data_IF_703894893554
#
_entry.id   IF_703894893554
#
_cell.length_a   1.000
_cell.length_b   1.000
_cell.length_c   1.000
_cell.angle_alpha   90.00
_cell.angle_beta   90.00
_cell.angle_gamma   90.00
#
_symmetry.space_group_name_H-M   'P 1'
#
loop_
_entity.id
_entity.type
_entity.pdbx_description
1 polymer ?
#
# COMPACT_ATOMS: atom_id res chain seq x y z
N UNK A 1 5.10 1.86 2.47
CA UNK A 1 5.39 0.34 2.15
C UNK A 1 6.66 0.00 2.98
N UNK A 2 6.65 -1.24 3.65
CA UNK A 2 7.64 -2.00 4.46
C UNK A 2 8.53 -3.08 3.35
N UNK A 3 9.74 -2.53 3.52
CA UNK A 3 10.75 -3.28 2.07
C UNK A 3 11.11 -4.86 2.96
N UNK A 4 10.95 -5.23 4.66
CA UNK A 4 10.95 -6.22 5.24
C UNK A 4 9.98 -7.20 4.85
N UNK A 5 8.82 -6.69 4.16
CA UNK A 5 7.77 -7.56 4.38
C UNK A 5 6.26 -7.08 5.27
N UNK A 6 5.12 -7.83 5.50
CA UNK A 6 4.28 -7.02 6.77
C UNK A 6 4.62 -6.91 8.26
N UNK A 7 4.68 -5.53 8.49
CA UNK A 7 4.53 -4.93 10.11
C UNK A 7 3.39 -5.38 10.73
N UNK A 8 4.16 -6.28 11.52
CA UNK A 8 2.73 -6.30 12.75
C UNK A 8 4.02 -7.19 14.29
N UNK A 9 2.79 -7.23 15.31
CA UNK A 9 4.00 -7.46 16.56
C UNK A 9 2.19 -8.55 17.02
N UNK A 10 3.17 -9.87 17.36
CA UNK A 10 2.24 -10.70 18.35
C UNK A 10 2.55 -10.73 20.02
N UNK A 11 2.20 -10.69 20.76
CA UNK A 11 2.68 -10.59 22.24
C UNK A 11 2.30 -11.97 22.96
N UNK A 12 2.92 -12.97 24.07
CA UNK A 12 2.64 -14.19 24.69
C UNK A 12 2.27 -13.58 25.94
N UNK A 13 1.71 -14.28 27.04
CA UNK A 13 1.24 -14.01 28.42
C UNK A 13 -0.10 -12.92 28.18
N UNK A 14 -0.11 -12.31 29.72
CA UNK A 14 -1.33 -11.43 29.52
C UNK A 14 -0.67 -9.76 29.66
N UNK A 15 -1.38 -8.91 29.61
CA UNK A 15 -1.41 -7.50 29.52
C UNK A 15 -0.49 -7.17 30.72
N UNK A 16 -0.69 -7.58 31.66
CA UNK A 16 0.25 -7.45 33.12
C UNK A 16 1.23 -8.79 33.22
N UNK A 17 1.60 -9.30 32.56
CA UNK A 17 2.74 -10.20 31.78
C UNK A 17 3.07 -10.45 31.01
N UNK A 18 3.69 -9.99 30.04
CA UNK A 18 4.25 -10.10 29.01
C UNK A 18 5.48 -10.76 28.88
N UNK A 19 5.03 -12.51 28.41
CA UNK A 19 6.64 -13.27 28.20
C UNK A 19 7.64 -12.90 26.95
N UNK A 20 7.11 -12.67 26.43
CA UNK A 20 7.43 -12.39 24.86
C UNK A 20 6.90 -11.39 23.54
N UNK A 21 7.58 -10.88 22.53
CA UNK A 21 7.28 -9.84 21.29
C UNK A 21 7.44 -10.75 20.25
N UNK A 22 6.77 -10.86 19.40
CA UNK A 22 7.58 -11.39 18.04
C UNK A 22 6.85 -10.71 16.54
N UNK A 23 7.45 -10.32 15.67
CA UNK A 23 9.55 -9.76 16.00
C UNK A 23 9.21 -8.95 16.29
N UNK A 24 10.65 -9.55 17.21
CA UNK A 24 11.56 -8.34 18.26
C UNK A 24 12.02 -7.20 17.44
N UNK A 25 11.11 -5.46 17.27
CA UNK A 25 11.77 -4.33 16.50
C UNK A 25 12.41 -4.04 17.36
N UNK A 26 13.08 -4.68 18.61
CA UNK A 26 14.37 -4.16 18.71
C UNK A 26 15.62 -4.80 17.91
N UNK A 27 15.38 -5.62 17.69
CA UNK A 27 16.36 -6.19 16.50
C UNK A 27 15.97 -6.37 15.09
N UNK A 28 14.64 -6.31 14.45
CA UNK A 28 14.36 -6.57 13.33
C UNK A 28 13.89 -5.06 12.42
N UNK A 29 14.42 -3.95 13.26
CA UNK A 29 14.23 -2.77 13.47
C UNK A 29 13.40 -2.18 11.61
N UNK A 30 12.07 -2.55 11.89
CA UNK A 30 11.31 -2.26 10.51
C UNK A 30 11.20 -0.49 10.27
N UNK A 31 11.13 -1.00 8.50
CA UNK A 31 11.40 0.80 7.89
C UNK A 31 9.75 0.82 7.31
N UNK A 32 8.95 1.62 7.21
CA UNK A 32 7.75 1.73 6.55
C UNK A 32 8.22 3.77 5.76
N UNK A 33 8.30 2.71 4.06
CA UNK A 33 8.53 4.19 3.37
C UNK A 33 7.14 4.77 2.79
N UNK A 34 7.51 5.93 2.94
CA UNK A 34 6.79 6.90 2.41
C UNK A 34 7.02 6.99 0.76
N UNK A 35 6.09 6.49 -0.44
CA UNK A 35 6.08 6.70 -1.44
C UNK A 35 5.54 7.85 -1.93
N UNK A 36 5.63 8.80 -2.70
CA UNK A 36 5.02 9.71 -3.12
C UNK A 36 4.79 9.96 -4.45
N UNK A 37 4.17 9.16 -5.72
CA UNK A 37 4.37 9.49 -7.14
C UNK A 37 3.74 10.97 -7.49
N UNK A 38 4.79 11.56 -8.39
CA UNK A 38 4.10 13.04 -9.41
C UNK A 38 3.64 12.27 -10.70
N UNK A 39 2.85 13.46 -10.83
CA UNK A 39 2.01 13.56 -12.12
C UNK A 39 2.70 14.47 -12.84
N UNK A 40 3.79 15.04 -12.39
CA UNK A 40 4.78 15.66 -13.34
C UNK A 40 6.14 14.58 -14.09
N UNK A 41 6.14 14.68 -15.82
CA UNK A 41 7.45 13.87 -15.97
C UNK A 41 8.68 14.09 -15.43
N UNK A 42 9.40 14.99 -15.05
CA UNK A 42 10.18 15.18 -14.27
C UNK A 42 10.97 15.03 -12.70
N UNK A 43 9.65 14.27 -11.96
CA UNK A 43 9.77 13.90 -10.79
C UNK A 43 9.62 12.35 -10.60
N UNK A 44 8.31 11.95 -11.09
CA UNK A 44 8.64 10.47 -11.05
C UNK A 44 7.81 10.23 -9.47
N UNK A 45 8.80 9.89 -8.89
CA UNK A 45 8.73 10.15 -7.48
C UNK A 45 9.03 11.47 -6.48
N UNK A 46 7.60 12.13 -6.22
CA UNK A 46 7.83 13.52 -5.57
C UNK A 46 8.90 13.66 -4.47
N UNK A 47 9.33 14.22 -4.30
CA UNK A 47 10.82 15.17 -3.05
C UNK A 47 9.55 15.78 -2.06
N UNK A 48 8.75 15.85 -1.05
CA UNK A 48 8.07 16.84 -0.08
C UNK A 48 8.97 17.61 0.76
N UNK A 49 8.41 18.76 0.64
CA UNK A 49 8.91 19.91 1.08
C UNK A 49 9.26 19.99 3.14
N UNK A 50 8.39 19.15 3.60
CA UNK A 50 8.26 18.63 4.57
C UNK A 50 7.68 17.04 5.04
N UNK A 51 8.00 16.42 6.09
CA UNK A 51 7.18 15.28 6.43
C UNK A 51 7.10 15.30 8.10
N UNK A 52 5.77 15.16 8.07
CA UNK A 52 4.89 14.79 9.66
C UNK A 52 4.45 13.40 9.85
N UNK A 53 5.04 12.75 11.17
CA UNK A 53 4.42 11.35 11.73
C UNK A 53 4.10 11.69 12.93
N UNK A 54 2.85 10.52 12.80
CA UNK A 54 1.47 10.17 14.02
C UNK A 54 1.85 8.38 14.30
N UNK A 55 1.88 8.36 15.79
CA UNK A 55 1.21 7.31 16.00
C UNK A 55 0.09 7.43 16.55
N UNK A 56 -1.19 6.70 16.54
CA UNK A 56 -2.45 6.66 17.09
C UNK A 56 -2.73 7.94 16.96
N UNK A 57 -2.95 8.63 15.62
CA UNK A 57 -3.01 10.04 15.67
C UNK A 57 -2.07 11.18 16.28
N UNK A 58 -1.74 10.52 17.24
CA UNK A 58 -0.43 11.56 18.19
C UNK A 58 1.18 12.18 17.32
N UNK A 59 0.79 13.40 17.08
CA UNK A 59 1.95 13.68 16.16
C UNK A 59 3.66 13.17 17.00
N UNK A 60 4.23 12.69 16.72
CA UNK A 60 5.58 12.55 16.65
C UNK A 60 6.95 13.53 16.58
N UNK A 61 7.09 13.98 17.79
CA UNK A 61 8.43 14.66 17.90
C UNK A 61 9.53 14.31 17.73
N UNK A 62 10.75 14.83 16.68
CA UNK A 62 12.06 14.56 16.72
C UNK A 62 12.82 15.73 17.59
N UNK A 63 14.22 15.05 17.40
CA UNK A 63 15.07 15.56 17.71
C UNK A 63 16.73 14.99 17.10
N UNK A 64 17.55 15.19 16.51
CA UNK A 64 18.71 14.72 15.63
C UNK A 64 17.76 13.19 15.13
N UNK A 65 16.65 13.28 14.51
CA UNK A 65 15.84 12.54 13.51
C UNK A 65 14.95 11.32 14.42
N UNK A 66 15.81 11.52 15.68
CA UNK A 66 15.03 10.32 16.53
C UNK A 66 13.83 10.88 17.63
N UNK A 67 13.08 10.17 17.51
CA UNK A 67 11.33 10.19 18.58
C UNK A 67 11.65 11.17 20.10
N UNK A 68 11.24 11.89 20.20
CA UNK A 68 11.14 12.62 22.28
C UNK A 68 10.49 12.70 22.27
N UNK A 69 10.05 13.22 24.10
CA UNK A 69 8.58 13.14 24.40
C UNK A 69 7.83 11.71 24.62
N UNK A 70 6.71 11.74 24.48
CA UNK A 70 5.98 9.98 24.83
C UNK A 70 6.83 9.04 23.83
N UNK A 71 7.07 9.48 22.91
CA UNK A 71 7.62 8.04 21.50
C UNK A 71 9.18 8.52 21.77
N UNK A 72 9.68 8.75 23.17
CA UNK A 72 11.17 9.18 22.87
C UNK A 72 12.16 7.48 22.81
N UNK A 73 12.56 7.63 21.31
CA UNK A 73 13.62 6.47 20.72
C UNK A 73 12.76 5.57 20.47
N UNK A 74 11.20 5.36 20.11
CA UNK A 74 10.57 4.10 19.71
C UNK A 74 10.77 4.64 17.64
N UNK A 75 10.52 5.44 17.23
CA UNK A 75 11.16 5.92 16.16
C UNK A 75 12.36 6.77 15.74
N UNK A 76 12.38 6.83 14.11
CA UNK A 76 13.09 7.49 13.54
C UNK A 76 13.16 7.79 12.22
N UNK A 77 13.44 9.25 11.65
CA UNK A 77 13.14 9.64 10.75
C UNK A 77 14.28 8.86 9.49
N UNK A 78 13.72 8.34 8.55
CA UNK A 78 14.54 7.90 7.04
C UNK A 78 14.39 9.20 6.39
N UNK A 79 15.56 9.58 5.93
CA UNK A 79 15.48 10.45 4.27
C UNK A 79 15.85 9.67 3.30
N UNK A 80 15.90 10.16 1.79
CA UNK A 80 16.08 9.76 0.54
C UNK A 80 17.83 9.88 0.44
N UNK A 81 18.47 8.89 0.41
CA UNK A 81 20.00 9.47 0.24
C UNK A 81 20.53 7.79 -0.45
N UNK A 82 21.38 7.96 -1.42
CA UNK A 82 21.82 7.32 -2.96
C UNK A 82 20.59 6.18 -3.31
N UNK A 83 20.53 5.11 -2.95
CA UNK A 83 19.78 3.90 -3.74
C UNK A 83 18.10 3.81 -2.64
N UNK A 84 18.46 4.84 -1.47
CA UNK A 84 17.04 4.82 -0.53
C UNK A 84 16.83 5.97 -1.25
N UNK A 85 15.46 6.02 -2.02
CA UNK A 85 14.85 7.23 -2.50
C UNK A 85 13.76 7.43 -1.58
N UNK A 86 13.46 6.89 -0.57
CA UNK A 86 11.81 7.54 0.00
C UNK A 86 12.26 8.05 1.37
N UNK A 87 11.18 9.21 1.87
CA UNK A 87 11.37 9.48 3.01
C UNK A 87 10.86 8.39 3.75
N UNK A 88 10.76 8.12 5.67
CA UNK A 88 9.88 6.97 5.76
C UNK A 88 10.31 7.07 7.45
N UNK A 89 9.71 6.40 8.31
CA UNK A 89 9.84 5.88 9.64
C UNK A 89 10.52 4.45 9.79
N UNK A 90 11.59 4.47 10.31
CA UNK A 90 11.93 3.34 11.11
C UNK A 90 11.51 3.30 12.83
N UNK A 91 10.88 2.19 12.90
CA UNK A 91 10.63 1.71 14.58
C UNK A 91 11.71 1.15 15.19
N UNK A 92 12.37 1.20 16.24
CA UNK A 92 13.33 1.11 17.00
C UNK A 92 12.92 -0.01 17.75
N UNK A 93 11.55 -0.12 18.35
CA UNK A 93 11.20 -0.87 19.69
C UNK A 93 9.98 -1.63 19.58
N UNK A 94 9.86 -2.51 20.46
CA UNK A 94 8.53 -2.74 20.27
C UNK A 94 7.54 -1.68 21.10
N UNK A 95 6.63 -2.02 19.96
CA UNK A 95 5.27 -1.10 20.29
C UNK A 95 4.34 -2.05 20.82
N UNK A 96 4.31 -3.11 21.39
CA UNK A 96 2.94 -3.49 21.63
C UNK A 96 2.37 -2.61 22.97
N UNK A 97 2.77 -2.44 24.06
CA UNK A 97 2.48 -1.48 25.12
C UNK A 97 2.10 -0.28 25.14
N UNK A 98 3.41 0.33 24.29
CA UNK A 98 2.61 1.54 23.25
C UNK A 98 1.09 1.40 22.58
N UNK A 99 0.89 0.67 22.20
CA UNK A 99 -0.45 0.38 21.61
C UNK A 99 -1.07 0.17 22.39
N UNK A 100 -1.14 0.16 23.28
CA UNK A 100 -2.17 -0.38 24.34
C UNK A 100 -2.80 -1.47 24.14
N UNK A 101 -1.89 -2.65 23.78
CA UNK A 101 -2.32 -4.49 23.02
C UNK A 101 -3.20 -4.02 22.10
N UNK A 102 -3.33 -2.84 21.06
CA UNK A 102 -4.82 -3.25 20.29
C UNK A 102 -3.86 -2.61 18.68
N UNK A 103 -4.29 -2.77 17.51
CA UNK A 103 -3.98 -2.59 16.48
C UNK A 103 -3.32 -1.37 16.48
N UNK A 104 -2.11 -0.38 15.70
CA UNK A 104 -1.63 0.60 15.75
C UNK A 104 -1.67 1.21 14.17
N UNK A 105 -2.03 2.36 14.37
CA UNK A 105 -1.29 3.26 13.13
C UNK A 105 -0.55 4.19 12.67
N UNK A 106 0.68 4.18 12.03
CA UNK A 106 1.41 4.68 12.03
C UNK A 106 1.02 5.47 10.58
N UNK A 107 0.59 6.76 10.79
CA UNK A 107 0.49 8.08 9.59
C UNK A 107 1.79 9.26 9.26
N UNK A 108 2.16 9.30 8.09
CA UNK A 108 2.69 9.89 7.58
C UNK A 108 2.02 10.67 6.46
N UNK A 109 2.44 12.21 6.86
CA UNK A 109 1.61 13.36 5.98
C UNK A 109 2.98 13.87 5.50
N UNK A 110 3.26 14.02 4.21
CA UNK A 110 4.01 15.12 3.26
C UNK A 110 3.48 16.27 2.64
N UNK A 111 3.99 17.28 3.00
CA UNK A 111 3.32 18.38 2.29
C UNK A 111 4.21 19.20 0.81
N UNK A 112 3.54 18.58 -0.20
CA UNK A 112 3.81 19.04 -1.47
C UNK A 112 3.48 20.63 -1.93
N UNK A 113 4.25 21.10 -2.82
CA UNK A 113 4.36 22.86 -3.05
C UNK A 113 4.18 22.88 -4.71
N UNK A 114 3.57 23.42 -5.31
CA UNK A 114 3.67 23.91 -6.62
C UNK A 114 3.11 25.67 -6.83
N UNK A 115 4.21 26.16 -7.18
CA UNK A 115 4.17 27.66 -7.34
C UNK A 115 3.64 27.97 -5.72
N UNK A 116 2.43 28.82 -6.04
CA UNK A 116 2.21 29.08 -4.97
C UNK A 116 1.27 28.71 -3.80
N UNK A 117 0.55 27.12 -4.68
CA UNK A 117 -0.19 25.95 -3.77
C UNK A 117 0.80 25.38 -2.99
N UNK A 118 0.11 24.80 -1.91
CA UNK A 118 0.98 23.84 -1.09
C UNK A 118 -0.46 22.86 -0.56
N UNK A 119 -0.28 21.72 -0.76
CA UNK A 119 -1.41 20.61 -0.59
C UNK A 119 -0.41 19.64 0.68
N UNK A 120 -1.18 18.59 1.10
CA UNK A 120 -0.60 17.67 2.18
C UNK A 120 -1.31 16.57 1.46
N UNK A 121 -0.34 15.55 1.16
CA UNK A 121 -0.36 13.83 0.76
C UNK A 121 -0.29 13.19 2.04
N UNK A 122 -1.43 12.10 2.64
CA UNK A 122 -1.05 11.55 3.59
C UNK A 122 -1.73 10.00 3.16
N UNK A 123 -0.57 8.88 3.93
CA UNK A 123 -0.63 7.83 3.48
C UNK A 123 -0.71 7.11 5.72
N UNK A 124 -1.65 6.07 5.98
CA UNK A 124 -1.43 5.13 6.97
C UNK A 124 -0.92 4.24 6.70
N UNK A 125 -0.51 3.27 8.00
CA UNK A 125 0.01 1.99 7.90
C UNK A 125 -0.55 1.62 9.04
N UNK A 126 -1.47 0.81 9.46
CA UNK A 126 -2.34 -0.34 10.31
C UNK A 126 -1.10 -1.20 10.65
N UNK A 127 -0.32 -1.35 11.54
CA UNK A 127 0.05 -2.48 12.59
C UNK A 127 -0.77 -3.34 13.34
N UNK A 128 -1.13 -4.38 12.76
CA UNK A 128 -1.58 -5.77 13.62
C UNK A 128 -0.88 -5.77 15.35
N UNK A 129 -1.67 -5.60 16.23
CA UNK A 129 -1.21 -5.89 17.78
C UNK A 129 -2.16 -6.85 18.18
N UNK A 130 -1.44 -8.31 18.37
CA UNK A 130 -2.50 -9.34 18.53
C UNK A 130 -1.70 -10.32 19.84
N UNK A 131 -2.89 -10.80 20.64
CA UNK A 131 -2.04 -11.92 21.52
C UNK A 131 -1.70 -13.12 20.77
N UNK A 132 -0.52 -13.75 20.52
CA UNK A 132 -0.32 -14.83 19.55
C UNK A 132 -0.87 -16.35 20.27
N UNK A 133 -1.67 -16.94 19.44
CA UNK A 133 -2.65 -17.92 19.22
C UNK A 133 -1.92 -19.29 19.39
N UNK A 134 -1.05 -19.17 19.65
CA UNK A 134 -0.27 -20.56 19.71
C UNK A 134 0.71 -20.67 18.37
N UNK A 135 1.20 -21.48 17.95
CA UNK A 135 2.55 -21.77 17.04
C UNK A 135 2.25 -21.26 15.52
N UNK A 136 1.71 -20.38 15.34
CA UNK A 136 0.71 -19.52 13.57
C UNK A 136 2.24 -19.23 12.98
N UNK A 137 2.21 -19.87 11.69
CA UNK A 137 3.41 -19.59 10.41
C UNK A 137 2.21 -17.87 10.25
N UNK A 138 3.52 -17.76 9.90
CA UNK A 138 3.22 -16.07 8.90
C UNK A 138 4.08 -16.19 7.70
N UNK A 139 3.50 -15.60 6.35
CA UNK A 139 4.13 -15.42 5.12
C UNK A 139 4.32 -13.56 5.58
N UNK A 140 5.18 -13.82 4.82
CA UNK A 140 4.84 -12.31 4.09
C UNK A 140 5.38 -12.16 2.69
N UNK A 141 5.53 -11.14 1.60
CA UNK A 141 6.36 -11.08 0.53
C UNK A 141 7.44 -9.45 1.02
N UNK A 142 8.27 -9.87 1.02
CA UNK A 142 9.62 -8.87 1.06
C UNK A 142 10.17 -8.32 0.38
N UNK A 143 10.79 -7.38 -0.12
CA UNK A 143 11.55 -6.35 -0.94
C UNK A 143 12.70 -7.45 -1.12
N UNK A 144 12.80 -8.11 -2.38
CA UNK A 144 14.19 -9.18 -2.85
C UNK A 144 15.71 -7.85 -3.23
N UNK A 145 15.12 -6.69 -3.32
CA UNK A 145 16.26 -5.88 -3.89
C UNK A 145 15.79 -4.05 -3.30
N UNK A 146 16.64 -3.41 -3.46
CA UNK A 146 16.74 -1.99 -2.46
C UNK A 146 15.25 -1.02 -3.13
N UNK A 147 14.79 -1.49 -4.60
CA UNK A 147 13.95 -1.04 -4.99
C UNK A 147 12.13 -0.46 -4.58
N UNK A 148 12.39 -1.75 -3.39
CA UNK A 148 10.93 -1.46 -2.40
C UNK A 148 9.81 -1.74 -3.24
N UNK A 149 9.26 -2.53 -4.40
CA UNK A 149 8.53 -2.70 -4.98
C UNK A 149 7.93 -1.53 -5.97
N UNK A 150 9.17 -0.75 -6.14
CA UNK A 150 8.78 0.28 -7.08
C UNK A 150 9.47 0.21 -8.44
N UNK A 151 9.16 0.43 -9.36
CA UNK A 151 9.96 0.38 -10.56
C UNK A 151 10.20 2.03 -11.53
N UNK A 152 11.01 2.45 -11.38
CA UNK A 152 11.30 3.56 -11.38
C UNK A 152 11.63 4.29 -12.89
N UNK A 153 12.32 3.03 -14.21
CA UNK A 153 12.63 3.31 -14.82
C UNK A 153 12.15 2.18 -15.78
N UNK A 154 11.56 2.87 -17.30
CA UNK A 154 10.75 1.79 -17.83
C UNK A 154 11.24 0.54 -18.74
N UNK A 155 12.28 0.01 -18.36
CA UNK A 155 12.86 -1.28 -18.94
C UNK A 155 13.51 -1.67 -17.78
N UNK A 156 13.02 -1.41 -16.22
CA UNK A 156 13.31 -1.77 -14.98
C UNK A 156 12.25 -2.72 -14.54
N UNK A 157 12.52 -3.10 -13.42
CA UNK A 157 12.17 -4.33 -12.44
C UNK A 157 12.30 -4.31 -11.24
N UNK A 158 11.28 -5.05 -10.32
CA UNK A 158 11.83 -5.30 -8.69
C UNK A 158 11.60 -6.02 -8.47
N UNK A 159 12.42 -7.35 -7.67
CA UNK A 159 11.98 -8.44 -6.49
C UNK A 159 11.31 -8.33 -5.40
N UNK A 160 10.28 -9.28 -6.07
CA UNK A 160 9.29 -9.75 -4.72
C UNK A 160 10.10 -10.82 -3.97
N UNK A 161 9.92 -11.12 -2.61
CA UNK A 161 10.88 -11.78 -2.15
C UNK A 161 9.97 -12.94 -1.17
N UNK A 162 8.90 -14.20 -0.98
CA UNK A 162 8.57 -14.67 -0.30
C UNK A 162 9.57 -14.94 1.16
N UNK A 163 8.70 -14.79 2.26
CA UNK A 163 9.58 -14.63 3.85
C UNK A 163 8.21 -15.77 4.26
N UNK A 164 8.80 -16.85 5.19
CA UNK A 164 7.87 -17.52 5.66
C UNK A 164 8.79 -17.51 7.39
N UNK A 165 7.85 -17.54 8.38
CA UNK A 165 8.07 -17.46 10.03
C UNK A 165 7.33 -17.89 10.44
N UNK A 166 8.09 -18.98 11.75
CA UNK A 166 6.82 -19.51 12.91
C UNK A 166 7.21 -19.20 13.81
N UNK A 167 6.47 -18.71 14.68
CA UNK A 167 6.44 -17.90 15.92
C UNK A 167 8.04 -16.70 16.19
N UNK A 168 7.83 -15.97 15.47
CA UNK A 168 9.24 -14.86 14.95
C UNK A 168 10.15 -15.19 14.32
N UNK A 169 10.50 -16.96 14.23
CA UNK A 169 11.66 -17.55 13.26
C UNK A 169 11.73 -17.42 11.70
N UNK A 170 12.77 -17.24 11.28
CA UNK A 170 12.41 -17.14 9.99
C UNK A 170 12.46 -19.22 9.24
N UNK A 171 11.83 -19.14 8.34
CA UNK A 171 11.75 -20.52 7.96
C UNK A 171 12.45 -20.47 6.69
N UNK A 172 13.45 -21.73 6.39
CA UNK A 172 14.65 -22.09 5.54
C UNK A 172 14.34 -22.87 4.82
N UNK A 173 13.46 -24.33 5.73
CA UNK A 173 13.89 -25.35 4.82
C UNK A 173 12.42 -26.39 4.34
N UNK A 174 12.30 -26.96 3.33
CA UNK A 174 11.51 -27.25 2.72
C UNK A 174 9.94 -26.77 2.25
N UNK A 175 10.77 -25.61 1.96
CA UNK A 175 9.61 -24.84 1.11
C UNK A 175 9.34 -24.50 -0.05
N UNK A 176 8.17 -24.60 -0.59
CA UNK A 176 8.09 -24.63 -1.89
C UNK A 176 7.04 -23.32 -2.32
N UNK A 177 7.09 -22.83 -3.30
CA UNK A 177 6.45 -21.78 -3.57
C UNK A 177 5.33 -21.63 -4.75
N UNK A 178 4.13 -21.16 -5.14
CA UNK A 178 3.11 -20.84 -6.25
C UNK A 178 2.91 -19.03 -6.28
N UNK A 179 3.12 -18.66 -7.36
CA UNK A 179 2.83 -17.48 -7.24
C UNK A 179 2.18 -16.73 -8.32
N UNK A 180 0.48 -15.84 -7.78
CA UNK A 180 -0.44 -15.69 -8.50
C UNK A 180 0.15 -14.40 -8.99
N UNK A 181 -0.67 -13.14 -10.23
CA UNK A 181 -1.02 -12.41 -10.51
C UNK A 181 -2.64 -11.92 -10.37
N UNK A 182 -3.15 -10.42 -10.34
CA UNK A 182 -4.03 -9.95 -10.17
C UNK A 182 -4.34 -10.03 -11.39
N UNK A 183 -5.73 -10.19 -11.83
CA UNK A 183 -6.07 -9.78 -13.62
C UNK A 183 -7.28 -9.47 -13.22
N UNK A 184 -7.91 -8.75 -14.04
CA UNK A 184 -8.95 -8.01 -14.42
C UNK A 184 -10.36 -9.03 -13.67
N UNK A 185 -9.98 -10.17 -13.91
CA UNK A 185 -11.27 -11.34 -13.45
C UNK A 185 -11.01 -11.93 -12.26
N UNK A 186 -9.66 -11.44 -11.25
CA UNK A 186 -9.55 -11.92 -10.33
C UNK A 186 -7.91 -12.82 -10.18
N UNK A 187 -7.80 -13.49 -9.23
CA UNK A 187 -6.04 -14.38 -9.78
C UNK A 187 -5.48 -14.87 -10.32
N UNK A 188 -4.56 -14.97 -11.32
CA UNK A 188 -4.07 -16.18 -12.27
C UNK A 188 -2.53 -16.14 -11.64
N UNK A 189 -2.20 -17.85 -11.72
CA UNK A 189 -1.13 -18.88 -11.67
C UNK A 189 -0.17 -18.44 -12.70
N UNK A 190 0.92 -17.24 -12.28
CA UNK A 190 2.06 -17.68 -13.05
C UNK A 190 2.71 -19.05 -13.33
N UNK A 191 2.55 -19.37 -14.00
CA UNK A 191 2.89 -20.91 -14.31
C UNK A 191 5.02 -20.88 -14.67
N UNK A 192 4.71 -22.20 -13.81
CA UNK A 192 6.30 -22.26 -13.74
C UNK A 192 6.75 -21.22 -12.73
N UNK A 193 6.71 -20.20 -11.90
CA UNK A 193 7.09 -18.99 -10.86
C UNK A 193 7.01 -20.08 -9.56
N UNK A 194 7.74 -20.82 -9.35
CA UNK A 194 8.09 -21.25 -8.22
C UNK A 194 9.42 -21.43 -7.12
N UNK A 195 10.07 -20.43 -7.80
CA UNK A 195 10.77 -19.70 -6.61
C UNK A 195 10.86 -18.79 -5.45
N UNK A 196 11.41 -18.99 -4.65
CA UNK A 196 11.02 -17.86 -3.37
C UNK A 196 11.32 -16.48 -3.79
N UNK A 197 11.35 -16.24 -5.10
CA UNK A 197 12.06 -14.56 -5.52
C UNK A 197 10.97 -14.56 -6.76
N UNK A 198 10.00 -13.45 -7.18
CA UNK A 198 9.61 -13.53 -8.17
C UNK A 198 9.99 -11.48 -8.93
N UNK A 199 10.75 -12.16 -10.34
CA UNK A 199 10.55 -10.76 -10.81
C UNK A 199 9.74 -10.00 -11.22
N UNK A 200 9.66 -8.76 -11.11
CA UNK A 200 8.56 -7.85 -12.01
C UNK A 200 9.23 -6.69 -12.46
N UNK A 201 8.60 -7.38 -14.19
CA UNK A 201 9.11 -6.04 -14.81
C UNK A 201 7.93 -5.00 -14.99
N UNK A 202 8.96 -3.45 -15.35
CA UNK A 202 7.49 -2.70 -16.08
C UNK A 202 6.36 -2.86 -17.51
N UNK A 203 7.48 -4.08 -17.74
CA UNK A 203 6.53 -4.77 -18.88
C UNK A 203 5.48 -5.35 -18.40
N UNK A 204 5.46 -6.25 -17.71
CA UNK A 204 4.73 -7.23 -16.50
C UNK A 204 3.39 -5.97 -16.09
N UNK A 205 3.52 -5.01 -15.65
CA UNK A 205 2.10 -4.40 -14.92
C UNK A 205 1.85 -2.65 -15.71
N UNK A 206 1.09 -2.24 -15.81
CA UNK A 206 0.78 -1.09 -15.87
C UNK A 206 1.18 0.21 -14.82
N UNK A 207 0.42 0.94 -14.34
CA UNK A 207 1.23 1.48 -13.57
C UNK A 207 1.24 1.13 -11.78
N UNK A 208 0.45 -0.43 -12.25
CA UNK A 208 0.40 -1.20 -10.45
C UNK A 208 0.01 -2.37 -11.39
N UNK A 209 0.59 -3.13 -10.18
CA UNK A 209 -0.33 -4.96 -9.89
C UNK A 209 -0.01 -6.06 -9.14
N UNK A 210 -0.87 -6.35 -8.37
CA UNK A 210 -0.82 -7.02 -7.37
C UNK A 210 -0.31 -8.50 -7.46
N UNK A 211 0.18 -8.74 -6.35
CA UNK A 211 1.13 -10.47 -6.80
C UNK A 211 0.74 -11.03 -5.43
N UNK A 212 0.01 -12.10 -5.48
CA UNK A 212 0.30 -13.27 -4.49
C UNK A 212 0.93 -14.23 -4.14
N UNK A 213 1.73 -14.57 -3.48
CA UNK A 213 2.47 -16.04 -3.16
C UNK A 213 1.48 -16.57 -2.01
N UNK A 214 1.77 -18.11 -2.33
CA UNK A 214 1.30 -19.35 -1.97
C UNK A 214 2.36 -19.98 -1.04
N UNK A 215 3.11 -19.83 0.13
CA UNK A 215 3.73 -20.61 0.47
C UNK A 215 3.65 -22.20 1.28
N UNK A 216 4.26 -23.41 1.31
CA UNK A 216 3.77 -24.37 1.22
C UNK A 216 5.37 -25.08 2.46
N UNK A 217 4.88 -25.91 3.07
CA UNK A 217 6.06 -26.29 3.65
C UNK A 217 5.47 -27.93 3.62
N UNK A 218 6.41 -29.07 3.14
CA UNK A 218 6.63 -30.38 2.99
C UNK A 218 5.33 -30.86 2.54
N UNK A 219 4.97 -30.13 1.15
CA UNK A 219 3.84 -30.08 0.33
C UNK A 219 2.53 -29.54 1.30
N UNK A 220 2.34 -29.27 2.53
CA UNK A 220 1.13 -28.81 2.94
C UNK A 220 1.45 -26.82 2.86
N UNK A 221 0.06 -26.18 2.35
CA UNK A 221 0.22 -24.54 2.93
C UNK A 221 0.11 -24.28 4.33
N UNK A 222 1.10 -23.53 4.39
CA UNK A 222 1.40 -22.94 5.39
C UNK A 222 1.16 -21.43 5.42
N UNK A 223 0.92 -20.28 4.69
CA UNK A 223 0.15 -19.36 4.23
C UNK A 223 0.36 -18.81 2.71
N UNK A 224 -0.70 -17.36 2.95
CA UNK A 224 -0.15 -16.65 1.78
C UNK A 224 0.13 -15.48 2.13
N UNK A 225 0.69 -14.30 1.14
CA UNK A 225 1.01 -13.16 1.14
C UNK A 225 0.65 -12.24 -0.24
N UNK A 226 -0.11 -11.05 -0.07
CA UNK A 226 -0.20 -10.16 -0.93
C UNK A 226 0.68 -9.02 -0.98
N UNK A 227 1.00 -8.61 -2.26
CA UNK A 227 2.14 -7.13 -2.14
C UNK A 227 1.79 -6.84 -3.70
N UNK A 228 1.91 -5.29 -3.39
CA UNK A 228 1.76 -4.48 -4.87
C UNK A 228 3.14 -3.78 -4.88
N UNK A 229 3.06 -4.19 -6.61
CA UNK A 229 3.78 -3.12 -7.20
C UNK A 229 3.95 -1.97 -7.83
N UNK A 230 4.66 -0.81 -8.38
CA UNK A 230 4.27 0.33 -8.71
C UNK A 230 5.10 0.64 -10.15
N UNK A 231 4.33 0.76 -10.67
CA UNK A 231 5.75 1.68 -11.89
C UNK A 231 5.35 2.98 -12.12
N UNK A 232 6.53 3.50 -11.09
CA UNK A 232 6.38 4.94 -11.15
C UNK A 232 7.44 5.82 -12.32
N UNK A 233 7.38 4.66 -13.00
CA UNK A 233 8.27 5.39 -14.45
C UNK A 233 7.18 4.82 -15.90
N UNK A 234 5.87 4.82 -15.38
CA UNK A 234 4.89 4.83 -16.61
C UNK A 234 4.45 6.31 -16.97
N UNK A 235 4.70 6.63 -18.36
CA UNK A 235 4.40 7.72 -19.12
C UNK A 235 2.92 8.50 -18.98
N UNK A 236 1.81 7.61 -18.57
CA UNK A 236 0.44 7.82 -18.85
C UNK A 236 0.19 8.20 -17.16
N UNK A 237 -0.92 9.24 -16.92
CA UNK A 237 -1.76 9.05 -15.71
C UNK A 237 -3.68 8.94 -16.38
N UNK A 238 -3.94 8.45 -15.37
CA UNK A 238 -5.78 8.64 -15.61
C UNK A 238 -5.91 9.80 -14.90
N UNK A 239 -6.52 11.11 -15.43
CA UNK A 239 -7.36 12.40 -15.40
C UNK A 239 -9.10 11.53 -14.66
N UNK A 240 -9.61 11.75 -13.90
CA UNK A 240 -10.47 11.10 -13.53
C UNK A 240 -12.00 11.81 -13.83
N UNK A 241 -11.62 13.17 -14.18
CA UNK A 241 -12.53 14.24 -14.08
C UNK A 241 -13.85 14.19 -13.84
N UNK A 242 -14.25 13.83 -12.53
CA UNK A 242 -15.32 14.14 -11.42
C UNK A 242 -16.28 15.05 -12.02
N UNK A 243 -17.42 15.00 -12.05
CA UNK A 243 -18.51 15.91 -11.85
C UNK A 243 -19.61 15.47 -10.58
N UNK A 244 -19.69 16.72 -9.92
CA UNK A 244 -18.82 17.35 -9.54
C UNK A 244 -17.64 17.26 -8.69
N UNK A 245 -16.49 18.17 -9.37
CA UNK A 245 -14.99 18.59 -8.86
C UNK A 245 -14.87 18.20 -7.53
N UNK A 246 -15.65 18.56 -6.40
CA UNK A 246 -15.57 18.07 -5.00
C UNK A 246 -16.28 16.94 -4.35
N UNK A 247 -16.50 16.07 -5.73
CA UNK A 247 -17.08 14.27 -5.82
C UNK A 247 -17.81 14.28 -4.22
N UNK A 248 -18.84 15.01 -4.38
CA UNK A 248 -19.35 14.97 -3.12
C UNK A 248 -20.79 14.72 -3.56
N UNK A 249 -21.71 13.74 -2.76
CA UNK A 249 -22.79 13.20 -2.54
C UNK A 249 -23.29 13.30 -1.67
N UNK A 250 -24.79 14.30 -1.74
CA UNK A 250 -24.90 14.92 -0.46
C UNK A 250 -26.67 13.70 -0.17
N UNK A 251 -26.33 13.56 1.27
CA UNK A 251 -27.99 12.38 2.16
C UNK A 251 -29.48 12.92 1.60
N UNK A 252 -29.04 14.84 1.51
CA UNK A 252 -30.32 15.32 1.61
C UNK A 252 -30.88 15.04 -0.01
N UNK A 253 -32.50 14.71 -0.47
CA UNK A 253 -32.96 14.36 -1.64
C UNK A 253 -32.63 15.57 -2.36
N UNK A 254 -32.77 16.66 -1.73
CA UNK A 254 -32.66 18.10 -3.02
C UNK A 254 -31.40 18.72 -2.80
N UNK A 255 -30.22 18.05 -2.69
CA UNK A 255 -28.95 17.94 -3.04
C UNK A 255 -28.36 17.46 -4.11
N UNK A 256 -26.85 17.27 -4.49
CA UNK A 256 -26.31 16.88 -5.05
C UNK A 256 -26.34 14.88 -4.74
N UNK A 257 -26.93 14.59 -5.89
CA UNK A 257 -27.34 12.88 -6.08
C UNK A 257 -26.01 12.34 -6.24
N UNK A 258 -24.99 12.84 -7.18
CA UNK A 258 -24.51 11.57 -8.10
C UNK A 258 -22.99 12.20 -8.33
N UNK A 259 -22.21 11.52 -8.67
CA UNK A 259 -20.64 12.19 -8.75
C UNK A 259 -20.61 11.31 -10.43
N UNK A 260 -20.37 11.96 -11.48
CA UNK A 260 -20.05 11.25 -12.69
C UNK A 260 -18.08 11.27 -13.25
N UNK A 261 -17.67 9.95 -13.25
CA UNK A 261 -16.49 10.44 -13.74
C UNK A 261 -16.49 10.38 -15.56
N UNK A 262 -16.04 10.96 -16.17
CA UNK A 262 -14.81 11.08 -17.13
C UNK A 262 -14.17 11.25 -17.46
N UNK A 263 -13.19 9.72 -16.89
CA UNK A 263 -11.59 9.63 -17.13
C UNK A 263 -11.12 9.90 -18.53
N UNK A 264 -9.50 10.42 -18.54
CA UNK A 264 -9.02 10.44 -19.84
C UNK A 264 -7.75 9.76 -19.65
N UNK A 265 -7.40 9.18 -20.08
CA UNK A 265 -5.57 9.03 -20.26
C UNK A 265 -4.84 9.93 -20.52
N UNK A 266 -3.66 10.75 -19.85
CA UNK A 266 -2.95 11.71 -20.10
C UNK A 266 -1.73 11.59 -20.02
N UNK A 267 -0.69 12.04 -20.88
CA UNK A 267 0.52 11.89 -20.75
C UNK A 267 1.13 12.70 -19.76
N UNK A 268 1.44 12.16 -18.47
CA UNK A 268 2.27 12.54 -17.43
C UNK A 268 2.89 13.74 -17.75
N UNK A 269 3.14 14.43 -16.52
CA UNK A 269 3.47 16.22 -16.50
C UNK A 269 3.27 17.26 -17.44
N UNK A 270 2.30 16.82 -18.74
CA UNK A 270 1.57 17.37 -20.10
C UNK A 270 0.13 17.14 -19.90
N UNK A 271 -0.71 16.90 -19.10
CA UNK A 271 -1.63 16.51 -18.92
C UNK A 271 -2.68 16.07 -20.33
N UNK A 272 -1.87 16.13 -21.36
CA UNK A 272 -2.35 15.82 -23.05
C UNK A 272 -2.62 14.39 -22.97
N UNK A 273 -3.76 14.80 -23.33
CA UNK A 273 -4.58 12.87 -23.73
C UNK A 273 -3.64 12.26 -24.35
N UNK A 274 -3.47 11.32 -24.29
CA UNK A 274 -2.04 10.24 -24.36
C UNK A 274 -3.43 8.89 -25.11
N UNK A 275 -4.72 8.86 -25.14
CA UNK A 275 -5.20 7.90 -25.97
C UNK A 275 -6.51 7.63 -25.79
N UNK A 276 -6.99 7.19 -27.29
CA UNK A 276 -8.54 7.17 -27.20
C UNK A 276 -8.52 5.16 -26.60
N UNK A 277 -8.92 5.52 -25.20
CA UNK A 277 -9.48 4.33 -24.73
C UNK A 277 -11.12 4.33 -24.00
N UNK A 278 -10.96 3.19 -23.45
CA UNK A 278 -12.43 3.13 -22.39
C UNK A 278 -12.14 2.51 -21.17
N UNK A 279 -12.79 2.56 -20.12
CA UNK A 279 -12.52 1.89 -18.52
C UNK A 279 -13.05 1.19 -18.26
N UNK A 280 -12.61 0.49 -17.45
CA UNK A 280 -13.24 -0.24 -16.13
C UNK A 280 -13.23 0.56 -14.92
N UNK A 281 -14.66 0.29 -14.42
CA UNK A 281 -15.19 1.13 -13.29
C UNK A 281 -15.59 0.06 -12.46
N UNK A 282 -14.62 -0.19 -11.40
CA UNK A 282 -14.69 -1.10 -10.32
C UNK A 282 -15.39 -0.80 -8.72
N UNK A 283 -16.88 -0.18 -8.23
CA UNK A 283 -17.19 0.58 -7.04
C UNK A 283 -17.04 -0.63 -5.91
N UNK A 284 -16.50 -0.25 -5.01
CA UNK A 284 -16.80 -0.88 -3.49
C UNK A 284 -17.20 -0.27 -2.43
N UNK A 285 -17.47 -0.88 -1.51
CA UNK A 285 -17.36 -0.26 -0.23
C UNK A 285 -16.12 -0.47 0.56
N UNK A 286 -16.00 -0.10 1.77
CA UNK A 286 -15.29 -0.05 2.79
C UNK A 286 -14.90 -1.68 2.75
N UNK A 287 -15.75 -2.62 3.05
CA UNK A 287 -15.65 -4.41 3.18
C UNK A 287 -14.80 -4.52 2.10
N UNK A 288 -15.12 -4.16 0.60
CA UNK A 288 -14.60 -4.74 -0.62
C UNK A 288 -15.85 -5.24 -1.35
N UNK A 289 -17.13 -4.89 -0.94
CA UNK A 289 -18.28 -5.60 -1.85
C UNK A 289 -18.25 -5.02 -2.76
N UNK A 290 -18.81 -5.74 -4.21
CA UNK A 290 -18.98 -4.85 -4.92
C UNK A 290 -20.36 -4.16 -5.27
N UNK A 291 -20.23 -3.22 -5.62
CA UNK A 291 -21.67 -1.80 -5.96
C UNK A 291 -21.95 -2.02 -6.78
N UNK A 292 -21.28 -2.95 -8.28
CA UNK A 292 -21.46 -2.22 -9.85
C UNK A 292 -21.52 -3.56 -10.19
N UNK A 293 -22.83 -4.51 -11.07
CA UNK A 293 -22.43 -5.62 -11.26
C UNK A 293 -21.46 -5.57 -12.53
N UNK A 294 -21.93 -4.52 -13.47
CA UNK A 294 -20.70 -4.30 -15.02
C UNK A 294 -19.27 -3.87 -14.92
N UNK A 295 -18.77 -4.29 -13.78
CA UNK A 295 -17.06 -3.69 -13.71
C UNK A 295 -16.35 -4.36 -14.24
N UNK A 296 -16.79 -5.66 -15.35
CA UNK A 296 -15.97 -6.18 -16.46
C UNK A 296 -16.72 -5.55 -17.93
N UNK A 297 -17.31 -4.15 -17.59
CA UNK A 297 -18.05 -3.95 -18.86
C UNK A 297 -16.76 -2.32 -19.35
N UNK A 298 -16.29 -2.83 -20.66
CA UNK A 298 -15.88 -0.73 -21.25
C UNK A 298 -16.50 -0.09 -21.17
N UNK A 299 -16.15 1.26 -20.44
CA UNK A 299 -17.32 2.63 -20.78
C UNK A 299 -16.42 3.72 -20.70
N UNK A 300 -17.14 4.64 -21.26
CA UNK A 300 -16.46 6.09 -21.44
C UNK A 300 -16.56 7.11 -20.18
N UNK A 301 -17.35 6.29 -19.18
CA UNK A 301 -17.54 7.21 -17.91
C UNK A 301 -18.55 6.14 -16.69
N UNK A 302 -18.79 6.54 -15.47
CA UNK A 302 -19.03 5.96 -14.41
C UNK A 302 -20.01 6.88 -13.49
N UNK A 303 -21.21 6.66 -13.22
CA UNK A 303 -21.91 7.44 -12.58
C UNK A 303 -21.76 6.49 -11.07
N UNK A 304 -21.86 7.52 -9.78
CA UNK A 304 -21.37 7.16 -8.36
C UNK A 304 -23.12 7.23 -8.23
N UNK A 305 -23.85 6.98 -7.68
CA UNK A 305 -25.21 7.64 -7.37
C UNK A 305 -25.15 7.29 -5.33
N UNK A 306 -26.19 8.71 -5.00
CA UNK A 306 -26.53 8.19 -3.53
C UNK A 306 -27.57 6.39 -3.15
N UNK A 307 -27.93 5.92 -3.85
CA UNK A 307 -28.31 4.45 -3.60
C UNK A 307 -27.29 4.17 -3.69
N UNK A 308 -25.31 3.71 -4.29
CA UNK A 308 -24.74 3.45 -4.08
C UNK A 308 -24.07 3.36 -2.72
N UNK A 309 -23.74 4.61 -2.30
CA UNK A 309 -23.80 5.62 -0.69
C UNK A 309 -24.20 4.74 0.28
N UNK A 310 -25.56 4.25 0.21
CA UNK A 310 -26.38 4.03 1.30
C UNK A 310 -26.12 2.51 0.99
N UNK A 311 -26.27 1.35 0.21
CA UNK A 311 -25.64 0.59 0.19
C UNK A 311 -24.20 0.34 1.08
N UNK A 312 -23.21 1.01 0.69
CA UNK A 312 -22.58 1.11 1.53
C UNK A 312 -21.93 1.53 2.39
N UNK A 313 -23.05 2.26 3.43
CA UNK A 313 -22.87 2.53 4.02
C UNK A 313 -22.17 3.68 4.80
N UNK A 314 -21.27 4.48 4.08
CA UNK A 314 -20.83 5.28 4.15
C UNK A 314 -19.66 5.45 2.62
N UNK A 315 -18.63 5.52 2.42
CA UNK A 315 -17.67 6.31 1.15
C UNK A 315 -17.77 5.13 0.42
N UNK A 316 -17.87 5.96 -1.44
CA UNK A 316 -17.52 4.86 -2.13
C UNK A 316 -16.43 4.87 -2.99
N UNK A 317 -15.79 3.56 -2.71
CA UNK A 317 -14.37 3.49 -3.43
C UNK A 317 -14.09 3.53 -4.67
N UNK A 318 -13.82 4.14 -5.66
CA UNK A 318 -14.32 4.22 -7.25
C UNK A 318 -12.30 3.62 -7.54
N UNK A 319 -12.45 2.87 -8.38
CA UNK A 319 -10.98 2.29 -9.23
C UNK A 319 -11.72 2.16 -10.40
N UNK A 320 -10.70 2.90 -11.03
CA UNK A 320 -10.71 2.91 -12.78
C UNK A 320 -9.48 1.97 -13.34
N UNK A 321 -9.94 1.79 -14.55
CA UNK A 321 -8.90 1.43 -15.38
C UNK A 321 -8.97 1.14 -16.75
N UNK A 322 -7.94 2.03 -17.24
CA UNK A 322 -7.57 2.08 -18.94
C UNK A 322 -7.94 0.05 -18.99
N UNK A 323 -8.56 -0.08 -20.88
CA UNK A 323 -9.02 -1.06 -21.10
C UNK A 323 -6.79 -1.55 -22.17
N UNK A 324 -6.45 -0.31 -22.58
CA UNK A 324 -5.31 -0.42 -23.09
C UNK A 324 -4.05 -0.32 -21.96
#
# INVERSE_FOLDING_TARGET
MSPNGDVYQEYEGTQDDVTAIYPDFSTLKPILYFVCTSSRVAEGVADPDAMEYYFNDQKISFSGGVSTGTFAGYFKTVAPSGDQLYYGLQILKNIVDLAGYAPAVIKMVATVSYGTQSDSIQASYTIPVQQATGSSYRVTIAAGDSKNFVITDKSGSCILKAMAYQSGNALSQNLTYKWEKMGATGWTELSGKTSQTLTVSAADIDTYGEYRVHVYRSGSEIGTDIQSVMDASDPYDIDPHPIPEDETITEDSTGNGEVTYTPVVVKRGTGTKALDTQFYFVLKDAAGVYLNTDRDVPKASQTVTRAHCQQAGGDVSVTITSVD
#
